data_IF_716048316194
#
_entry.id   IF_716048316194
#
_cell.length_a   1.000
_cell.length_b   1.000
_cell.length_c   1.000
_cell.angle_alpha   90.00
_cell.angle_beta   90.00
_cell.angle_gamma   90.00
#
_symmetry.space_group_name_H-M   'P 1'
#
loop_
_entity.id
_entity.type
_entity.pdbx_description
1 polymer ?
#
# COMPACT_ATOMS: atom_id res chain seq x y z
N UNK A 1 -17.10 -20.08 -13.43
CA UNK A 1 -16.64 -20.51 -15.04
C UNK A 1 -15.05 -20.26 -14.44
N UNK A 2 -14.39 -21.62 -14.41
CA UNK A 2 -12.94 -21.31 -14.05
C UNK A 2 -12.01 -20.57 -14.93
N UNK A 3 -11.29 -19.90 -14.15
CA UNK A 3 -10.06 -18.74 -15.03
C UNK A 3 -9.36 -19.94 -16.09
N UNK A 4 -8.94 -19.44 -17.10
CA UNK A 4 -8.00 -20.09 -18.04
C UNK A 4 -6.64 -20.05 -17.03
N UNK A 5 -6.09 -20.68 -17.50
CA UNK A 5 -4.67 -20.63 -16.30
C UNK A 5 -3.65 -19.46 -17.10
N UNK A 6 -4.38 -19.20 -17.81
CA UNK A 6 -3.23 -17.82 -17.95
C UNK A 6 -3.79 -16.71 -17.55
N UNK A 7 -5.52 -16.39 -17.44
CA UNK A 7 -5.77 -15.12 -16.19
C UNK A 7 -5.81 -15.57 -15.03
N UNK A 8 -5.65 -16.60 -14.11
CA UNK A 8 -5.46 -17.20 -13.29
C UNK A 8 -3.89 -16.89 -13.00
N UNK A 9 -3.07 -16.84 -13.86
CA UNK A 9 -1.59 -16.76 -13.37
C UNK A 9 -1.30 -14.97 -13.37
N UNK A 10 -1.94 -14.26 -13.93
CA UNK A 10 -1.95 -12.67 -14.68
C UNK A 10 -2.48 -11.98 -13.20
N UNK A 11 -3.73 -12.75 -13.15
CA UNK A 11 -4.58 -12.36 -11.79
C UNK A 11 -3.74 -12.32 -10.65
N UNK A 12 -3.02 -13.95 -10.10
CA UNK A 12 -1.74 -14.04 -9.25
C UNK A 12 -0.43 -13.19 -9.10
N UNK A 13 -0.54 -12.64 -11.04
CA UNK A 13 0.76 -11.89 -10.77
C UNK A 13 0.37 -10.22 -10.48
N UNK A 14 -0.83 -9.86 -10.13
CA UNK A 14 -0.77 -8.60 -9.37
C UNK A 14 -1.70 -8.76 -8.22
N UNK A 15 -1.99 -9.40 -7.58
CA UNK A 15 -1.31 -9.80 -6.03
C UNK A 15 -0.58 -10.32 -5.43
N UNK A 16 0.44 -10.44 -6.36
CA UNK A 16 1.63 -10.87 -5.19
C UNK A 16 2.49 -8.98 -5.93
N UNK A 17 2.69 -8.71 -6.46
CA UNK A 17 3.43 -7.96 -7.02
C UNK A 17 2.97 -6.10 -6.87
N UNK A 18 1.79 -5.92 -6.99
CA UNK A 18 0.89 -4.79 -6.36
C UNK A 18 0.44 -4.93 -5.24
N UNK A 19 -0.49 -5.68 -5.00
CA UNK A 19 -1.22 -5.57 -3.81
C UNK A 19 -0.27 -6.09 -2.54
N UNK A 20 0.74 -6.71 -2.47
CA UNK A 20 1.83 -7.35 -1.40
C UNK A 20 1.35 -8.61 -0.96
N UNK A 21 0.60 -9.13 -0.92
CA UNK A 21 -0.70 -10.38 -0.74
C UNK A 21 0.35 -11.86 -0.28
N UNK A 22 0.11 -12.07 0.78
CA UNK A 22 0.80 -13.53 0.83
C UNK A 22 0.79 -14.71 -0.05
N UNK A 23 1.55 -15.52 -0.41
CA UNK A 23 1.23 -16.35 -1.61
C UNK A 23 0.25 -17.54 -1.37
N UNK A 24 0.27 -18.26 0.53
CA UNK A 24 -1.08 -18.93 0.90
C UNK A 24 -2.16 -17.99 -0.05
N UNK A 25 -2.93 -16.94 0.42
CA UNK A 25 -3.58 -16.39 0.42
C UNK A 25 -4.00 -16.02 -1.16
N UNK A 26 -3.14 -15.81 -2.06
CA UNK A 26 -2.99 -15.46 -3.40
C UNK A 26 -3.69 -17.42 -4.09
N UNK A 27 -2.64 -17.80 -3.68
CA UNK A 27 -2.52 -19.94 -3.90
C UNK A 27 -4.23 -19.76 -3.80
N UNK A 28 -5.10 -19.73 -2.62
CA UNK A 28 -6.36 -20.13 -2.62
C UNK A 28 -7.40 -19.72 -3.23
N UNK A 29 -6.73 -17.88 -3.40
CA UNK A 29 -7.92 -17.05 -4.55
C UNK A 29 -7.67 -17.55 -6.07
N UNK A 30 -6.74 -18.00 -6.19
CA UNK A 30 -6.67 -18.18 -7.88
C UNK A 30 -6.94 -19.84 -8.15
N UNK A 31 -7.04 -20.41 -6.73
CA UNK A 31 -8.06 -21.79 -7.07
C UNK A 31 -6.38 -22.65 -7.71
N UNK A 32 -4.97 -22.48 -7.08
CA UNK A 32 -3.59 -23.05 -7.53
C UNK A 32 -3.35 -23.61 -6.37
N UNK A 33 -2.43 -24.82 -6.08
CA UNK A 33 -1.09 -25.26 -5.23
C UNK A 33 0.08 -24.11 -4.75
N UNK A 34 0.45 -23.54 -3.73
CA UNK A 34 1.19 -22.72 -3.54
C UNK A 34 2.74 -23.24 -3.94
N UNK A 35 3.00 -24.28 -4.50
CA UNK A 35 3.92 -24.95 -5.12
C UNK A 35 3.85 -24.54 -6.69
N UNK A 36 2.38 -24.49 -7.29
CA UNK A 36 2.34 -23.40 -8.52
C UNK A 36 2.30 -22.32 -8.56
N UNK A 37 2.07 -21.45 -7.57
CA UNK A 37 2.16 -20.10 -7.15
C UNK A 37 3.61 -19.59 -7.55
N UNK A 38 4.27 -20.45 -6.26
CA UNK A 38 6.00 -20.12 -5.99
C UNK A 38 7.01 -20.73 -7.24
N UNK A 39 6.40 -21.56 -8.16
CA UNK A 39 6.59 -22.05 -9.48
C UNK A 39 6.79 -20.24 -10.67
N UNK A 40 5.72 -19.62 -10.46
CA UNK A 40 4.96 -18.75 -11.44
C UNK A 40 5.93 -17.47 -11.00
N UNK A 41 6.00 -17.12 -9.64
CA UNK A 41 7.00 -16.09 -8.90
C UNK A 41 8.77 -16.22 -9.50
N UNK A 42 9.21 -17.27 -9.10
CA UNK A 42 10.41 -17.86 -9.91
C UNK A 42 10.67 -17.63 -11.67
N UNK A 43 9.69 -18.10 -12.06
CA UNK A 43 9.49 -17.88 -13.12
C UNK A 43 9.79 -16.70 -14.20
N UNK A 44 8.54 -16.08 -13.54
CA UNK A 44 8.04 -14.77 -13.84
C UNK A 44 9.02 -13.45 -13.57
N UNK A 45 9.80 -13.91 -12.70
CA UNK A 45 10.54 -12.73 -11.64
C UNK A 45 9.84 -11.68 -10.96
N UNK A 46 9.02 -12.08 -11.08
CA UNK A 46 8.07 -10.97 -10.04
C UNK A 46 8.48 -10.62 -8.61
N UNK A 47 9.26 -11.51 -7.87
CA UNK A 47 10.02 -10.97 -6.66
C UNK A 47 11.01 -9.52 -7.06
N UNK A 48 11.40 -9.76 -8.28
CA UNK A 48 12.56 -8.07 -8.67
C UNK A 48 11.70 -7.60 -9.00
N UNK A 49 10.87 -7.44 -10.23
CA UNK A 49 9.24 -6.93 -10.61
C UNK A 49 9.30 -6.04 -8.80
N UNK A 50 8.48 -6.71 -7.98
CA UNK A 50 7.67 -5.53 -7.04
C UNK A 50 8.81 -5.06 -6.41
N UNK A 51 10.25 -5.67 -6.14
CA UNK A 51 10.81 -4.53 -5.68
C UNK A 51 10.89 -3.38 -6.62
N UNK A 52 11.15 -3.48 -7.65
CA UNK A 52 11.65 -2.52 -8.41
C UNK A 52 10.76 -1.32 -8.66
N UNK A 53 9.19 -2.32 -8.52
CA UNK A 53 8.09 -1.10 -8.38
C UNK A 53 7.98 -0.33 -7.05
N UNK A 54 8.03 -0.76 -5.90
CA UNK A 54 8.40 -0.87 -4.62
C UNK A 54 9.57 0.35 -4.30
N UNK A 55 10.58 0.19 -5.05
CA UNK A 55 11.77 1.54 -5.35
C UNK A 55 11.28 2.49 -5.98
N UNK A 56 10.59 2.24 -7.24
CA UNK A 56 10.52 3.34 -8.17
C UNK A 56 9.21 4.16 -7.22
N UNK A 57 8.30 3.62 -6.82
CA UNK A 57 7.47 4.54 -5.65
C UNK A 57 8.53 5.39 -4.52
N UNK A 58 9.37 4.74 -4.20
CA UNK A 58 10.16 5.45 -2.82
C UNK A 58 11.06 6.63 -3.58
N UNK A 59 11.56 6.22 -4.93
CA UNK A 59 11.79 7.61 -5.88
C UNK A 59 11.31 8.72 -6.27
N UNK A 60 9.92 8.04 -6.77
CA UNK A 60 8.71 9.24 -6.81
C UNK A 60 8.40 10.13 -5.98
N UNK A 61 8.40 8.78 -4.23
CA UNK A 61 7.98 9.96 -3.34
C UNK A 61 9.49 11.34 -2.35
N UNK A 62 10.21 10.46 -2.81
CA UNK A 62 11.93 11.54 -2.81
C UNK A 62 11.69 12.73 -3.83
N UNK A 63 11.42 12.58 -4.87
CA UNK A 63 11.50 13.69 -6.39
C UNK A 63 10.53 14.71 -5.68
N UNK A 64 9.16 14.64 -5.50
CA UNK A 64 8.06 14.69 -5.09
C UNK A 64 8.33 15.69 -3.82
N UNK A 65 9.36 15.26 -3.35
CA UNK A 65 9.32 15.52 -1.46
C UNK A 65 10.41 16.90 -1.55
N UNK A 66 11.64 16.89 -2.65
CA UNK A 66 12.45 17.68 -3.28
C UNK A 66 11.90 19.19 -4.51
N UNK A 67 10.60 18.63 -4.85
CA UNK A 67 9.96 18.99 -5.11
C UNK A 67 9.67 20.84 -4.70
N UNK A 68 8.98 19.79 -3.13
CA UNK A 68 8.06 20.67 -2.10
C UNK A 68 9.09 21.36 -1.32
N UNK A 69 10.41 20.81 -1.04
CA UNK A 69 11.59 21.46 -0.92
C UNK A 69 12.24 22.82 -1.22
N UNK A 70 12.36 22.56 -2.75
CA UNK A 70 12.88 23.58 -3.50
C UNK A 70 11.63 25.00 -3.46
N UNK A 71 10.21 24.84 -3.76
CA UNK A 71 9.42 25.35 -3.41
C UNK A 71 9.46 26.37 -2.07
N UNK A 72 9.14 25.65 -0.78
CA UNK A 72 9.24 26.12 0.25
C UNK A 72 10.36 27.18 0.16
N UNK A 73 11.81 26.84 -0.30
CA UNK A 73 12.87 27.61 0.34
C UNK A 73 12.77 28.91 -1.18
N UNK A 74 12.15 28.54 -1.79
CA UNK A 74 12.09 29.88 -3.27
C UNK A 74 11.19 31.16 -2.40
N UNK A 75 9.94 30.52 -1.43
CA UNK A 75 8.80 31.27 -0.97
C UNK A 75 9.37 31.88 0.08
N UNK A 76 10.84 31.16 0.88
CA UNK A 76 11.28 31.85 2.49
C UNK A 76 12.29 32.49 1.80
N UNK A 77 12.92 32.66 0.20
CA UNK A 77 13.85 33.52 0.36
C UNK A 77 13.63 35.23 -0.35
N UNK A 78 12.53 34.91 -0.93
CA UNK A 78 11.82 36.41 -1.31
C UNK A 78 11.75 36.99 -0.58
N UNK A 79 11.15 38.41 -0.75
CA UNK A 79 10.66 39.53 0.25
C UNK A 79 8.93 39.05 0.99
N UNK A 80 8.42 38.78 -0.38
CA UNK A 80 7.00 38.41 0.43
C UNK A 80 7.11 36.89 0.44
N UNK A 81 7.24 36.42 2.09
CA UNK A 81 7.23 35.19 2.51
C UNK A 81 6.19 34.41 2.85
N UNK A 82 4.84 34.79 2.04
CA UNK A 82 3.87 34.19 1.92
C UNK A 82 3.61 33.37 0.37
N UNK A 83 3.15 32.13 0.74
CA UNK A 83 2.64 31.49 -1.16
C UNK A 83 1.98 32.59 -1.94
N UNK A 84 2.11 32.11 -2.74
CA UNK A 84 0.53 32.91 -3.65
C UNK A 84 -0.24 31.91 -3.90
N UNK A 85 -1.64 32.45 -4.28
CA UNK A 85 -2.85 31.50 -4.47
C UNK A 85 -2.48 30.12 -5.44
N UNK A 86 -1.39 30.26 -6.54
CA UNK A 86 -0.75 29.57 -7.55
C UNK A 86 0.02 28.42 -6.53
N UNK A 87 1.17 28.81 -5.85
CA UNK A 87 1.94 28.00 -5.22
C UNK A 87 1.31 27.24 -4.25
N UNK A 88 0.22 27.92 -3.70
CA UNK A 88 -0.61 27.07 -2.36
C UNK A 88 -1.26 25.82 -3.06
N UNK A 89 -1.68 25.83 -4.26
CA UNK A 89 -2.27 24.82 -5.00
C UNK A 89 -1.45 23.77 -5.78
N UNK A 90 -0.04 24.46 -5.98
CA UNK A 90 0.90 23.17 -6.41
C UNK A 90 1.25 22.25 -4.64
N UNK A 91 1.38 23.38 -3.56
CA UNK A 91 1.75 22.71 -2.14
C UNK A 91 0.80 21.61 -2.38
N UNK A 92 -0.44 21.95 -2.32
CA UNK A 92 -1.94 21.02 -2.02
C UNK A 92 -1.38 19.60 -2.95
N UNK A 93 -1.01 20.01 -4.05
CA UNK A 93 -1.29 18.90 -5.26
C UNK A 93 0.04 18.20 -4.62
N UNK A 94 1.39 18.48 -4.65
CA UNK A 94 2.31 17.63 -4.32
C UNK A 94 1.98 16.92 -2.66
N UNK A 95 1.77 17.40 -1.83
CA UNK A 95 1.29 17.22 -0.65
C UNK A 95 0.26 15.74 -0.59
N UNK A 96 -0.53 16.18 -1.49
CA UNK A 96 -1.93 14.91 -1.16
C UNK A 96 -1.57 14.14 -2.57
N UNK A 97 -0.28 14.24 -3.31
CA UNK A 97 0.18 13.43 -4.08
C UNK A 97 1.05 12.02 -3.20
N UNK A 98 2.23 12.96 -2.65
CA UNK A 98 2.74 12.00 -1.31
C UNK A 98 2.22 11.00 -0.54
N UNK A 99 1.20 12.09 -0.12
CA UNK A 99 0.05 10.88 0.85
C UNK A 99 -0.66 9.91 0.11
N UNK A 100 -1.13 9.69 -1.11
CA UNK A 100 -2.02 8.93 -1.72
C UNK A 100 -0.11 7.72 -2.03
N UNK A 101 0.81 8.38 -2.40
CA UNK A 101 1.87 7.47 -2.37
C UNK A 101 1.77 6.50 -1.60
N UNK A 102 2.12 7.39 -0.30
CA UNK A 102 2.33 6.42 1.08
C UNK A 102 1.53 5.90 1.53
N UNK A 103 -0.02 6.24 1.16
CA UNK A 103 -0.88 5.31 2.06
C UNK A 103 -1.94 4.38 0.73
N UNK A 104 -0.79 3.44 -0.12
CA UNK A 104 -1.72 2.71 -0.76
C UNK A 104 -2.32 1.61 -0.04
N UNK A 105 -2.50 1.53 1.50
CA UNK A 105 -3.82 0.74 1.91
C UNK A 105 -4.94 1.72 2.89
N UNK A 106 -5.90 1.79 1.99
CA UNK A 106 -7.01 2.54 2.22
C UNK A 106 -6.96 1.83 3.80
N UNK A 107 -8.12 3.50 4.74
CA UNK A 107 -8.36 3.31 5.78
C UNK A 107 -9.28 2.09 5.94
N UNK A 108 -10.62 2.10 5.04
CA UNK A 108 -11.64 1.04 4.85
C UNK A 108 -10.85 -0.54 4.70
N UNK A 109 -10.25 -0.60 4.09
CA UNK A 109 -9.08 -1.89 3.49
C UNK A 109 -8.93 -2.62 4.87
N UNK A 110 -8.03 -1.02 5.47
CA UNK A 110 -7.29 -1.82 6.58
C UNK A 110 -8.52 -2.31 8.10
N UNK A 111 -9.39 -1.43 8.14
CA UNK A 111 -10.47 -1.73 8.81
C UNK A 111 -11.12 -3.06 8.76
N UNK A 112 -11.29 -3.19 7.33
CA UNK A 112 -12.21 -4.89 6.77
C UNK A 112 -10.77 -5.54 6.90
N UNK A 113 -9.73 -5.87 6.95
CA UNK A 113 -8.77 -6.42 7.07
C UNK A 113 -8.74 -6.97 8.47
N UNK A 114 -8.80 -5.85 9.77
CA UNK A 114 -8.75 -6.24 10.81
C UNK A 114 -9.69 -6.90 11.48
N UNK A 115 -10.83 -6.10 11.10
CA UNK A 115 -12.28 -7.20 11.64
C UNK A 115 -12.29 -8.65 10.81
N UNK A 116 -11.42 -9.27 10.38
CA UNK A 116 -11.88 -10.14 10.09
C UNK A 116 -10.35 -10.97 10.62
N UNK A 117 -9.11 -10.70 11.39
CA UNK A 117 -8.73 -11.25 11.75
C UNK A 117 -9.16 -11.29 13.13
N UNK A 118 -9.38 -10.06 13.57
CA UNK A 118 -10.12 -10.58 15.14
C UNK A 118 -11.36 -11.37 15.34
N UNK A 119 -12.41 -11.59 14.02
CA UNK A 119 -13.40 -12.47 14.00
C UNK A 119 -13.03 -13.98 14.49
N UNK A 120 -11.26 -13.45 13.49
CA UNK A 120 -11.32 -15.32 13.49
C UNK A 120 -10.38 -15.45 14.87
N UNK A 121 -9.91 -14.43 16.05
CA UNK A 121 -9.18 -14.82 16.52
C UNK A 121 -10.34 -14.75 17.80
N UNK A 122 -11.29 -14.34 17.86
CA UNK A 122 -12.31 -14.41 18.61
C UNK A 122 -12.67 -15.68 18.74
N UNK A 123 -12.47 -16.35 17.58
CA UNK A 123 -13.66 -17.92 17.76
C UNK A 123 -12.89 -18.87 18.61
N UNK A 124 -11.40 -18.46 18.59
CA UNK A 124 -10.31 -19.42 19.36
C UNK A 124 -9.88 -18.46 20.91
N UNK A 125 -9.68 -17.30 20.89
CA UNK A 125 -8.85 -16.46 22.12
C UNK A 125 -9.45 -15.50 22.10
N UNK A 126 -10.81 -15.07 23.13
CA UNK A 126 -11.32 -13.94 23.19
C UNK A 126 -10.66 -12.85 24.17
N UNK A 127 -9.78 -13.38 24.62
CA UNK A 127 -8.57 -12.45 25.64
C UNK A 127 -8.19 -11.99 24.52
N UNK A 128 -7.19 -12.72 23.79
CA UNK A 128 -5.99 -12.15 22.67
C UNK A 128 -7.00 -11.39 21.69
N UNK A 129 -7.94 -11.90 21.09
CA UNK A 129 -8.99 -10.84 20.20
C UNK A 129 -8.75 -9.09 20.52
N UNK A 130 -9.49 -9.19 22.22
CA UNK A 130 -9.34 -7.48 22.61
C UNK A 130 -8.12 -7.35 22.57
N UNK A 131 -7.21 -8.12 22.61
CA UNK A 131 -5.34 -7.20 22.53
C UNK A 131 -5.41 -6.64 21.08
N UNK A 132 -5.66 -7.95 19.88
CA UNK A 132 -5.64 -7.47 18.73
C UNK A 132 -6.04 -6.01 18.12
N UNK A 133 -7.59 -6.23 18.80
CA UNK A 133 -8.40 -5.15 18.71
C UNK A 133 -8.41 -3.72 18.82
N UNK A 134 -7.28 -3.78 19.96
CA UNK A 134 -6.90 -2.37 20.35
C UNK A 134 -5.74 -2.02 19.79
N UNK A 135 -4.79 -2.98 19.32
CA UNK A 135 -3.40 -2.61 18.15
C UNK A 135 -4.22 -2.16 16.85
N UNK A 136 -5.26 -2.86 16.28
CA UNK A 136 -5.78 -2.08 15.29
C UNK A 136 -6.39 -0.92 15.04
N UNK A 137 -6.84 -0.73 16.39
CA UNK A 137 -7.39 0.62 16.74
C UNK A 137 -6.48 2.05 16.44
N UNK A 138 -5.47 1.73 17.06
CA UNK A 138 -4.28 2.44 17.31
C UNK A 138 -3.20 2.76 15.78
N UNK A 139 -3.72 1.57 14.79
CA UNK A 139 -3.59 1.37 13.67
C UNK A 139 -3.89 2.41 12.91
N UNK A 140 -5.18 2.11 12.86
CA UNK A 140 -6.44 3.64 12.19
C UNK A 140 -6.12 4.60 12.57
N UNK A 141 -6.33 4.68 14.07
CA UNK A 141 -6.18 5.73 14.28
C UNK A 141 -5.05 6.95 13.79
N UNK A 142 -3.62 6.34 13.68
CA UNK A 142 -2.54 6.78 12.82
C UNK A 142 -2.40 6.76 11.79
N UNK A 143 -3.70 6.24 10.88
CA UNK A 143 -4.06 6.17 9.37
C UNK A 143 -5.25 7.34 9.14
N UNK A 144 -5.53 7.95 9.70
CA UNK A 144 -6.59 8.84 10.03
C UNK A 144 -5.95 10.07 10.45
N UNK A 145 -5.26 10.54 11.30
CA UNK A 145 -4.16 11.52 11.37
C UNK A 145 -3.41 11.92 9.88
#
# INVERSE_FOLDING_TARGET
MALTKAQAKEFAKTLYVSENMHQKVIAERVGVTEKTLSRWIVDGGWKNLKRSLITTKQNQISLLYDQLEHLNNSIAERENKVATSKEADVIIKLTGAIQKLETETGVGETVEVAKKIINLIQQEDLELAKKVTTYCDVLIQTMIK
#
